data_IF_317175750222
#
_entry.id   IF_317175750222
#
_cell.length_a   1.000
_cell.length_b   1.000
_cell.length_c   1.000
_cell.angle_alpha   90.00
_cell.angle_beta   90.00
_cell.angle_gamma   90.00
#
_symmetry.space_group_name_H-M   'P 1'
#
loop_
_entity.id
_entity.type
_entity.pdbx_description
1 polymer ?
#
# COMPACT_ATOMS: atom_id res chain seq x y z
N UNK A 1 6.36 -10.63 -13.83
CA UNK A 1 6.33 -9.70 -12.82
C UNK A 1 4.47 -8.98 -12.97
N UNK A 2 3.37 -9.01 -11.21
CA UNK A 2 2.15 -8.18 -11.57
C UNK A 2 1.91 -7.03 -11.06
N UNK A 3 1.88 -5.94 -11.91
CA UNK A 3 1.84 -5.08 -11.79
C UNK A 3 0.25 -4.27 -11.99
N UNK A 4 -0.64 -4.26 -10.84
CA UNK A 4 -1.67 -3.88 -10.68
C UNK A 4 -1.29 -2.23 -10.48
N UNK A 5 -1.15 -1.28 -11.10
CA UNK A 5 -1.52 0.14 -10.85
C UNK A 5 -2.89 0.10 -9.71
N UNK A 6 -2.67 1.26 -8.98
CA UNK A 6 -3.54 1.24 -7.84
C UNK A 6 -4.92 1.94 -7.95
N UNK A 7 -4.85 2.86 -8.77
CA UNK A 7 -5.84 3.52 -10.23
C UNK A 7 -6.79 2.34 -10.86
N UNK A 8 -6.63 1.48 -11.37
CA UNK A 8 -7.07 0.17 -11.75
C UNK A 8 -7.85 -0.78 -10.27
N UNK A 9 -6.66 -0.91 -9.54
CA UNK A 9 -7.86 -1.91 -8.48
C UNK A 9 -8.70 -0.78 -7.68
N UNK A 10 -8.78 0.74 -7.43
CA UNK A 10 -9.75 1.43 -6.86
C UNK A 10 -10.99 1.07 -7.95
N UNK A 11 -10.54 1.61 -9.72
CA UNK A 11 -12.17 1.76 -10.18
C UNK A 11 -12.13 0.37 -10.77
N UNK A 12 -11.44 -0.49 -10.89
CA UNK A 12 -12.53 -2.14 -10.97
C UNK A 12 -13.31 -2.61 -9.61
N UNK A 13 -12.97 -2.12 -8.63
CA UNK A 13 -13.74 -2.14 -7.24
C UNK A 13 -15.46 -1.15 -7.18
N UNK A 14 -15.14 -0.06 -8.10
CA UNK A 14 -16.44 0.88 -8.30
C UNK A 14 -16.85 0.32 -9.21
N UNK A 15 -16.25 -0.19 -10.57
CA UNK A 15 -17.29 -0.51 -11.38
C UNK A 15 -17.61 -1.56 -11.00
N UNK A 16 -17.12 -3.04 -10.10
CA UNK A 16 -18.12 -3.67 -9.56
C UNK A 16 -19.15 -3.08 -8.56
N UNK A 17 -19.62 -1.93 -8.18
CA UNK A 17 -20.41 -1.53 -7.64
C UNK A 17 -19.86 -1.77 -6.23
N UNK A 18 -18.63 -1.80 -5.94
CA UNK A 18 -18.54 -1.99 -4.07
C UNK A 18 -17.95 -0.01 -4.05
N UNK A 19 -18.51 0.35 -3.09
CA UNK A 19 -18.06 1.22 -2.58
C UNK A 19 -17.23 1.16 -1.31
N UNK A 20 -15.72 2.39 -1.71
CA UNK A 20 -14.06 2.20 -0.99
C UNK A 20 -14.80 2.94 0.41
N UNK A 21 -14.30 2.55 1.38
CA UNK A 21 -14.46 3.33 2.50
C UNK A 21 -13.75 3.90 3.18
N UNK A 22 -12.15 3.43 2.57
CA UNK A 22 -10.85 3.93 3.02
C UNK A 22 -10.10 3.10 2.15
N UNK A 23 -8.85 4.21 1.64
CA UNK A 23 -7.81 3.31 1.31
C UNK A 23 -6.14 4.76 2.12
N UNK A 24 -5.25 3.40 2.63
CA UNK A 24 -4.39 3.89 3.55
C UNK A 24 -3.12 3.94 2.99
N UNK A 25 -2.38 4.01 2.58
CA UNK A 25 -1.09 4.51 2.05
C UNK A 25 0.09 4.36 3.35
N UNK A 26 1.33 3.32 2.90
CA UNK A 26 2.14 3.44 4.07
C UNK A 26 3.32 3.61 3.30
N UNK A 27 4.38 4.06 3.91
CA UNK A 27 5.89 4.38 3.83
C UNK A 27 6.59 3.19 4.07
N UNK A 28 6.33 1.99 4.25
CA UNK A 28 7.17 0.72 4.64
C UNK A 28 6.50 -0.84 4.10
N UNK A 29 7.16 -1.80 4.45
CA UNK A 29 7.16 -3.24 3.87
C UNK A 29 7.04 -3.93 4.82
N UNK A 30 6.26 -5.07 4.71
CA UNK A 30 6.66 -6.38 5.88
C UNK A 30 7.90 -7.05 5.27
N UNK A 31 8.22 -7.06 3.98
CA UNK A 31 9.72 -7.78 4.07
C UNK A 31 10.95 -6.35 3.53
N UNK A 32 11.75 -7.04 3.15
CA UNK A 32 13.08 -6.37 2.98
C UNK A 32 13.27 -6.23 1.68
N UNK A 33 12.89 -5.10 0.85
CA UNK A 33 12.19 -4.87 -0.71
C UNK A 33 13.50 -4.21 -0.88
N UNK A 34 14.45 -3.45 -0.37
CA UNK A 34 15.32 -2.50 -0.88
C UNK A 34 16.49 -2.96 -0.20
N UNK A 35 17.72 -2.99 -0.48
CA UNK A 35 18.92 -2.88 0.06
C UNK A 35 18.88 -1.94 1.08
N UNK A 36 18.99 -0.65 0.91
CA UNK A 36 19.18 0.22 2.45
C UNK A 36 17.77 0.76 3.19
N UNK A 37 16.78 -0.37 3.57
CA UNK A 37 15.77 -0.47 4.29
C UNK A 37 15.84 -1.06 5.26
N UNK A 38 15.64 -0.61 6.80
CA UNK A 38 15.95 -0.41 8.16
C UNK A 38 14.43 -1.34 8.98
N UNK A 39 14.32 -2.50 9.35
CA UNK A 39 13.51 -2.63 10.35
C UNK A 39 13.67 -2.26 11.62
N UNK A 40 11.77 -1.53 11.47
CA UNK A 40 11.66 -1.15 13.09
C UNK A 40 11.46 -2.37 14.36
N UNK A 41 11.46 -1.14 15.63
CA UNK A 41 10.83 -2.62 16.72
C UNK A 41 9.93 -2.70 16.62
N UNK A 42 8.82 -2.91 16.03
CA UNK A 42 7.32 -3.40 15.47
C UNK A 42 7.33 -4.32 14.36
N UNK A 43 8.84 -4.11 13.76
CA UNK A 43 9.29 -5.19 12.36
C UNK A 43 9.02 -4.69 11.04
N UNK A 44 8.52 -3.53 10.74
CA UNK A 44 8.02 -3.36 9.25
C UNK A 44 9.83 -2.77 9.02
N UNK A 45 9.39 -2.94 7.51
CA UNK A 45 11.09 -2.34 6.95
C UNK A 45 10.67 -1.20 6.03
N UNK A 46 11.73 -0.15 6.20
CA UNK A 46 11.12 1.09 5.47
C UNK A 46 12.71 1.84 5.14
N UNK A 47 12.04 3.10 4.40
CA UNK A 47 13.53 3.38 3.77
C UNK A 47 13.45 4.95 4.40
N UNK A 48 14.59 5.04 5.31
CA UNK A 48 14.92 6.28 6.34
C UNK A 48 15.12 7.00 5.55
N UNK A 49 16.31 7.35 4.84
CA UNK A 49 15.88 8.78 3.55
C UNK A 49 14.26 9.02 3.18
N UNK A 50 13.44 8.34 2.67
CA UNK A 50 12.43 8.18 2.03
C UNK A 50 11.22 8.26 2.97
N UNK A 51 11.22 8.11 4.71
CA UNK A 51 10.13 8.34 5.49
C UNK A 51 8.94 9.34 5.22
N UNK A 52 7.99 8.67 5.32
CA UNK A 52 6.78 9.38 4.69
C UNK A 52 6.48 10.28 3.31
N UNK A 53 7.97 9.37 2.54
CA UNK A 53 7.88 9.66 1.13
C UNK A 53 6.94 8.98 -0.24
N UNK A 54 7.02 7.61 0.25
CA UNK A 54 6.58 6.88 -0.95
C UNK A 54 5.75 6.00 -0.23
N UNK A 55 5.06 6.18 -0.93
CA UNK A 55 3.88 4.57 -0.86
C UNK A 55 4.22 3.72 -1.09
N UNK A 56 4.77 2.49 -0.06
CA UNK A 56 5.31 1.37 -0.40
C UNK A 56 4.45 -0.01 -0.76
N UNK A 57 2.80 0.73 0.49
CA UNK A 57 2.66 -0.72 0.65
C UNK A 57 0.72 -0.03 1.04
N UNK A 58 0.00 -0.63 0.62
CA UNK A 58 -1.59 -0.11 1.03
C UNK A 58 -2.28 -0.92 1.63
N UNK A 59 -3.59 -0.28 2.90
CA UNK A 59 -4.84 -1.01 2.98
C UNK A 59 -5.95 -0.63 2.27
N UNK A 60 -6.97 -1.28 1.98
CA UNK A 60 -8.18 -1.01 1.19
C UNK A 60 -8.89 -1.70 1.84
N UNK A 61 -10.76 -0.88 1.92
CA UNK A 61 -11.57 -1.75 2.81
C UNK A 61 -12.49 -0.73 1.10
N UNK A 62 -13.44 -1.92 0.90
CA UNK A 62 -14.76 -1.65 -0.11
C UNK A 62 -15.58 -2.53 0.77
N UNK A 63 -16.98 -2.23 0.45
CA UNK A 63 -18.45 -2.18 0.70
C UNK A 63 -19.08 -2.86 -0.44
N UNK A 64 -19.68 -4.14 -0.80
CA UNK A 64 -20.84 -3.96 -1.51
C UNK A 64 -22.17 -3.19 -1.41
N UNK A 65 -22.70 -2.48 -2.20
CA UNK A 65 -23.71 -1.53 -2.32
C UNK A 65 -25.02 -2.35 -2.45
#
# INVERSE_FOLDING_TARGET
DWTWPLGKIVTSLIEDGLKIEFLHEYDRLFYKGFPDMVKDKEGWWFLPKYKGMLPLTFTLRAKKV
#
